data_IF_000200732706
#
_entry.id   IF_000200732706
#
_cell.length_a   1.000
_cell.length_b   1.000
_cell.length_c   1.000
_cell.angle_alpha   90.00
_cell.angle_beta   90.00
_cell.angle_gamma   90.00
#
_symmetry.space_group_name_H-M   'P 1'
#
loop_
_entity.id
_entity.type
_entity.pdbx_description
1 polymer ?
#
# COMPACT_ATOMS: atom_id res chain seq x y z
N UNK A 1 7.07 -17.99 -29.18
CA UNK A 1 5.75 -17.26 -28.77
C UNK A 1 5.72 -15.97 -27.88
N UNK A 2 6.72 -14.85 -28.23
CA UNK A 2 6.97 -13.92 -27.35
C UNK A 2 5.93 -13.68 -26.62
N UNK A 3 5.94 -13.14 -25.22
CA UNK A 3 5.25 -12.14 -24.52
C UNK A 3 5.81 -11.04 -24.76
N UNK A 4 5.47 -9.73 -25.39
CA UNK A 4 5.41 -8.48 -25.82
C UNK A 4 4.39 -8.38 -24.44
N UNK A 5 4.48 -7.15 -23.64
CA UNK A 5 6.21 -6.50 -23.62
C UNK A 5 5.06 -5.16 -22.18
N UNK A 6 5.20 -5.90 -21.10
CA UNK A 6 5.27 -4.95 -20.16
C UNK A 6 6.55 -3.96 -20.01
N UNK A 7 6.35 -2.61 -20.35
CA UNK A 7 8.00 -1.62 -20.00
C UNK A 7 8.34 -1.94 -18.56
N UNK A 8 9.56 -2.92 -18.85
CA UNK A 8 9.90 -3.01 -16.94
C UNK A 8 11.08 -1.95 -16.69
N UNK A 9 10.61 -0.88 -15.75
CA UNK A 9 11.53 0.32 -15.57
C UNK A 9 12.20 -0.50 -14.44
N UNK A 10 13.57 0.12 -14.62
CA UNK A 10 14.76 0.12 -13.76
C UNK A 10 14.66 -0.43 -11.87
N UNK A 11 13.02 0.18 -11.78
CA UNK A 11 12.75 -0.10 -10.21
C UNK A 11 12.16 -1.14 -9.91
N UNK A 12 12.23 -2.16 -11.19
CA UNK A 12 11.22 -3.77 -10.84
C UNK A 12 11.90 -4.37 -10.80
N UNK A 13 13.42 -4.35 -10.69
CA UNK A 13 14.65 -5.22 -10.66
C UNK A 13 14.96 -5.27 -9.30
N UNK A 14 14.91 -6.38 -8.99
CA UNK A 14 14.93 -7.41 -7.97
C UNK A 14 16.16 -8.01 -7.49
N UNK A 15 17.16 -8.17 -5.99
CA UNK A 15 17.79 -9.18 -6.01
C UNK A 15 17.68 -10.64 -6.72
N UNK A 16 15.99 -11.38 -6.57
CA UNK A 16 15.93 -12.20 -6.80
C UNK A 16 15.36 -12.36 -8.16
N UNK A 17 15.57 -11.14 -9.14
CA UNK A 17 15.81 -11.46 -10.94
C UNK A 17 16.76 -11.30 -11.41
N UNK A 18 17.56 -10.51 -10.58
CA UNK A 18 18.93 -10.83 -10.69
C UNK A 18 20.02 -12.36 -10.67
N UNK A 19 19.32 -12.84 -9.51
CA UNK A 19 19.76 -14.10 -9.23
C UNK A 19 19.24 -15.37 -10.47
N UNK A 20 17.59 -15.42 -10.23
CA UNK A 20 16.80 -16.24 -10.86
C UNK A 20 17.77 -15.85 -12.58
N UNK A 21 18.22 -14.74 -13.08
CA UNK A 21 18.52 -14.81 -14.61
C UNK A 21 20.01 -14.87 -14.57
N UNK A 22 20.57 -15.57 -13.48
CA UNK A 22 22.26 -15.93 -13.51
C UNK A 22 22.93 -14.90 -13.30
N UNK A 23 23.01 -13.39 -13.05
CA UNK A 23 23.90 -12.61 -12.87
C UNK A 23 24.47 -12.38 -11.44
N UNK A 24 23.85 -12.85 -10.48
CA UNK A 24 24.40 -13.38 -9.11
C UNK A 24 24.32 -14.61 -9.23
N UNK A 25 24.98 -15.02 -8.08
CA UNK A 25 25.01 -16.66 -7.46
C UNK A 25 24.84 -16.14 -5.42
N UNK A 26 23.96 -17.17 -5.04
CA UNK A 26 23.62 -17.19 -3.34
C UNK A 26 25.48 -17.32 -3.25
N UNK A 27 26.07 -16.81 -2.33
CA UNK A 27 27.25 -17.30 -1.62
C UNK A 27 27.51 -16.38 -0.29
N UNK A 28 28.41 -17.41 0.30
CA UNK A 28 28.50 -16.24 1.81
C UNK A 28 29.63 -15.13 1.41
N UNK A 29 29.35 -14.29 2.27
CA UNK A 29 29.93 -12.75 1.80
C UNK A 29 30.71 -12.35 0.75
N UNK A 30 29.64 -12.33 -0.20
CA UNK A 30 29.47 -11.85 -1.50
C UNK A 30 28.93 -10.61 -1.33
N UNK A 31 28.37 -9.95 -0.40
CA UNK A 31 27.80 -8.73 -0.43
C UNK A 31 28.79 -7.93 0.48
N UNK A 32 28.74 -6.46 -0.05
CA UNK A 32 29.95 -5.47 1.03
C UNK A 32 29.40 -3.85 1.24
N UNK A 33 29.35 -3.64 2.26
CA UNK A 33 29.08 -1.94 2.16
C UNK A 33 30.49 -1.17 2.56
N UNK A 34 30.68 -0.07 2.02
CA UNK A 34 32.02 0.53 2.40
C UNK A 34 31.12 1.81 3.22
N UNK A 35 31.33 2.38 4.52
CA UNK A 35 30.71 3.58 4.77
C UNK A 35 31.22 3.88 5.88
N UNK A 36 32.16 5.49 5.69
CA UNK A 36 32.69 5.94 6.69
C UNK A 36 33.78 5.64 7.14
N UNK A 37 34.69 4.51 6.42
CA UNK A 37 35.46 4.13 6.43
C UNK A 37 35.61 2.23 7.40
N UNK A 38 34.27 2.25 7.65
CA UNK A 38 33.43 0.69 7.91
C UNK A 38 33.18 -0.18 7.03
N UNK A 39 33.75 -1.35 6.79
CA UNK A 39 33.00 -2.30 6.20
C UNK A 39 32.07 -3.08 6.80
N UNK A 40 30.97 -3.64 6.21
CA UNK A 40 30.10 -4.74 6.52
C UNK A 40 30.09 -5.68 5.38
N UNK A 41 30.03 -6.77 5.77
CA UNK A 41 29.52 -7.81 5.16
C UNK A 41 28.55 -8.84 5.35
N UNK A 42 28.03 -9.30 4.35
CA UNK A 42 26.66 -9.97 4.00
C UNK A 42 26.29 -11.44 3.41
N UNK A 43 25.87 -12.30 3.39
CA UNK A 43 25.72 -13.59 2.75
C UNK A 43 23.99 -13.47 1.83
N UNK A 44 24.59 -13.55 0.50
CA UNK A 44 23.28 -13.70 -0.27
C UNK A 44 22.65 -14.95 -0.26
N UNK A 45 21.45 -15.05 0.27
CA UNK A 45 20.41 -16.21 0.07
C UNK A 45 19.79 -16.13 -1.50
N UNK A 46 19.51 -17.77 -1.70
CA UNK A 46 18.96 -18.01 -2.80
C UNK A 46 17.45 -17.68 -2.98
N UNK A 47 16.67 -16.92 -1.87
CA UNK A 47 15.83 -16.33 -2.21
C UNK A 47 15.70 -14.62 -2.37
N UNK A 48 16.98 -14.23 -2.62
CA UNK A 48 17.31 -12.71 -2.76
C UNK A 48 17.48 -11.94 -1.41
N UNK A 49 17.57 -12.64 -0.08
CA UNK A 49 17.91 -11.89 1.46
C UNK A 49 18.75 -11.84 1.86
N UNK A 50 19.20 -10.98 2.31
CA UNK A 50 21.05 -10.74 2.53
C UNK A 50 21.07 -10.77 4.52
N UNK A 51 21.99 -11.66 4.65
CA UNK A 51 22.38 -12.35 6.19
C UNK A 51 23.46 -11.50 6.04
N UNK A 52 23.32 -10.03 7.58
CA UNK A 52 24.66 -10.01 8.09
C UNK A 52 25.67 -10.37 8.66
N UNK A 53 26.41 -10.98 7.95
CA UNK A 53 27.59 -12.19 9.36
C UNK A 53 28.17 -11.58 10.63
N UNK A 54 27.98 -10.31 10.78
CA UNK A 54 28.24 -10.15 12.39
C UNK A 54 27.05 -10.45 13.57
N UNK A 55 26.14 -10.62 13.07
CA UNK A 55 24.82 -10.41 14.09
C UNK A 55 23.99 -11.54 13.29
N UNK A 56 24.02 -12.06 12.04
CA UNK A 56 23.00 -13.30 11.60
C UNK A 56 21.74 -12.52 11.31
N UNK A 57 21.93 -11.23 11.66
CA UNK A 57 20.55 -10.46 10.85
C UNK A 57 19.91 -10.26 10.08
N UNK A 58 18.89 -11.07 9.16
CA UNK A 58 18.04 -11.57 8.33
C UNK A 58 17.52 -10.01 6.94
N UNK A 59 17.26 -9.35 6.23
CA UNK A 59 16.91 -8.50 5.79
C UNK A 59 16.58 -8.58 4.48
N UNK A 60 15.48 -8.09 3.26
CA UNK A 60 14.84 -8.46 2.61
C UNK A 60 14.84 -7.57 1.57
N UNK A 61 15.87 -6.97 1.68
CA UNK A 61 16.54 -5.61 0.65
C UNK A 61 18.07 -5.14 1.07
N UNK A 62 18.45 -4.76 -0.38
CA UNK A 62 19.83 -4.20 0.02
C UNK A 62 19.83 -2.31 0.41
N UNK A 63 18.44 -1.65 0.40
CA UNK A 63 18.14 -0.18 0.93
C UNK A 63 17.80 -0.79 2.34
N UNK A 64 17.07 -1.60 2.97
CA UNK A 64 17.27 -2.28 3.98
C UNK A 64 18.62 -2.15 5.11
N UNK A 65 19.69 -3.04 3.99
CA UNK A 65 20.70 -3.36 4.79
C UNK A 65 21.54 -2.35 4.70
N UNK A 66 21.38 -1.33 3.73
CA UNK A 66 22.47 -0.76 3.80
C UNK A 66 21.81 0.59 4.78
N UNK A 67 20.54 0.83 4.49
CA UNK A 67 20.45 1.74 5.85
C UNK A 67 20.36 1.18 7.22
N UNK A 68 20.51 0.17 7.55
CA UNK A 68 20.81 -0.68 8.87
C UNK A 68 22.42 -0.83 9.35
N UNK A 69 23.24 -0.57 8.20
CA UNK A 69 24.91 -0.40 8.59
C UNK A 69 24.61 1.02 8.56
N UNK A 70 24.66 1.85 7.91
CA UNK A 70 24.92 3.37 7.71
C UNK A 70 24.80 4.08 9.37
N UNK A 71 23.05 3.33 9.63
CA UNK A 71 22.77 4.16 11.16
C UNK A 71 23.58 3.74 12.36
N UNK A 72 24.67 2.53 12.11
CA UNK A 72 25.48 1.96 13.01
C UNK A 72 26.31 3.22 13.15
N UNK A 73 27.04 3.61 12.59
CA UNK A 73 28.16 4.44 12.14
C UNK A 73 27.41 5.99 12.25
N UNK A 74 26.15 6.44 11.60
CA UNK A 74 25.57 7.53 12.10
C UNK A 74 24.40 7.65 11.88
N UNK A 75 24.23 7.93 13.49
CA UNK A 75 22.37 7.24 13.75
C UNK A 75 21.59 8.53 13.43
N UNK A 76 22.00 9.77 12.65
CA UNK A 76 21.60 10.95 12.24
C UNK A 76 20.66 10.23 10.68
N UNK A 77 21.41 8.99 10.41
CA UNK A 77 21.60 8.85 8.57
C UNK A 77 19.81 8.43 8.77
N UNK A 78 18.73 8.80 7.88
CA UNK A 78 17.47 8.74 8.27
C UNK A 78 17.39 7.61 6.91
N UNK A 79 17.93 7.91 6.03
CA UNK A 79 17.76 7.26 4.23
C UNK A 79 18.86 6.28 3.60
N UNK A 80 19.20 5.57 2.63
CA UNK A 80 20.54 5.12 2.20
C UNK A 80 20.01 4.61 0.71
N UNK A 81 20.55 4.79 -0.48
CA UNK A 81 20.56 4.17 -1.43
C UNK A 81 21.24 2.82 -1.51
N UNK A 82 20.41 2.02 -1.35
CA UNK A 82 20.58 0.74 -1.29
C UNK A 82 21.25 -0.01 -2.20
N UNK A 83 20.64 0.57 -3.57
CA UNK A 83 21.68 -0.13 -4.81
C UNK A 83 22.79 0.49 -5.40
N UNK A 84 23.00 1.87 -4.96
CA UNK A 84 24.43 2.69 -5.01
C UNK A 84 25.47 2.25 -4.05
N UNK A 85 24.93 1.83 -3.02
CA UNK A 85 26.08 1.80 -1.85
C UNK A 85 26.47 -0.14 -1.77
N UNK A 86 25.32 -0.89 -2.44
CA UNK A 86 25.71 -2.14 -1.51
C UNK A 86 26.45 -2.66 -2.76
N UNK A 87 27.56 -3.54 -2.80
CA UNK A 87 28.33 -3.96 -3.63
C UNK A 87 28.46 -5.72 -3.61
N UNK A 88 28.06 -6.32 -4.82
CA UNK A 88 28.04 -7.81 -4.97
C UNK A 88 29.85 -7.89 -5.77
N UNK A 89 30.14 -9.10 -4.87
CA UNK A 89 31.89 -9.10 -5.19
C UNK A 89 32.59 -7.83 -5.68
N UNK A 90 32.91 -7.08 -4.87
CA UNK A 90 33.33 -5.48 -5.36
C UNK A 90 32.32 -4.65 -6.04
N UNK A 91 31.68 -5.05 -7.03
CA UNK A 91 31.15 -4.28 -8.06
C UNK A 91 29.96 -4.28 -7.64
N UNK A 92 28.91 -2.30 -7.65
CA UNK A 92 27.78 -1.96 -7.31
C UNK A 92 26.72 -2.66 -7.88
N UNK A 93 25.80 -2.63 -7.14
CA UNK A 93 24.71 -3.89 -7.72
C UNK A 93 23.74 -3.10 -8.68
N UNK A 94 23.93 -1.84 -8.91
CA UNK A 94 23.35 -0.68 -9.61
C UNK A 94 23.82 -1.08 -10.73
N UNK A 95 24.78 -1.34 -11.53
CA UNK A 95 25.68 -2.13 -12.43
C UNK A 95 25.46 -3.29 -13.34
N UNK A 96 24.66 -4.33 -12.23
CA UNK A 96 24.33 -5.03 -12.84
C UNK A 96 22.96 -5.01 -12.94
N UNK A 97 22.15 -4.25 -12.29
CA UNK A 97 20.93 -3.35 -13.02
C UNK A 97 20.61 -3.19 -14.22
N UNK A 98 21.96 -1.86 -14.64
CA UNK A 98 22.12 -1.53 -15.82
C UNK A 98 22.77 -2.38 -17.18
N UNK A 99 23.61 -3.70 -16.63
CA UNK A 99 23.15 -4.58 -17.57
C UNK A 99 22.44 -5.54 -17.91
N UNK A 100 21.50 -5.48 -16.79
CA UNK A 100 20.20 -6.89 -17.14
C UNK A 100 19.29 -5.48 -18.16
N UNK A 101 19.03 -4.44 -17.99
CA UNK A 101 18.47 -3.55 -18.84
C UNK A 101 18.66 -3.56 -19.84
N UNK A 102 20.54 -3.13 -20.33
CA UNK A 102 20.48 -3.67 -21.77
C UNK A 102 20.40 -5.06 -22.78
N UNK A 103 20.50 -5.68 -21.75
CA UNK A 103 20.40 -7.03 -22.27
C UNK A 103 18.70 -7.65 -22.73
N UNK A 104 17.62 -7.29 -21.76
CA UNK A 104 16.68 -7.14 -22.06
C UNK A 104 15.56 -6.38 -22.46
N UNK A 105 16.03 -5.29 -22.82
CA UNK A 105 15.71 -4.07 -23.77
C UNK A 105 17.03 -3.21 -24.80
N UNK A 106 16.89 -3.94 -25.97
CA UNK A 106 18.04 -3.59 -26.62
C UNK A 106 17.71 -2.27 -27.43
N UNK A 107 16.19 -1.79 -27.31
CA UNK A 107 15.94 -1.15 -28.54
C UNK A 107 15.79 0.29 -27.44
N UNK A 108 15.83 0.48 -26.11
CA UNK A 108 15.54 1.64 -25.16
C UNK A 108 16.00 2.71 -25.58
N UNK A 109 15.63 4.13 -26.16
CA UNK A 109 16.29 5.29 -26.26
C UNK A 109 17.20 5.44 -25.23
N UNK A 110 18.62 6.15 -25.21
CA UNK A 110 19.27 6.59 -24.52
C UNK A 110 18.68 7.68 -23.66
N UNK A 111 18.10 7.42 -22.33
CA UNK A 111 17.82 8.53 -21.24
C UNK A 111 18.94 9.04 -20.94
N UNK A 112 18.57 10.22 -20.92
CA UNK A 112 20.02 11.43 -20.43
C UNK A 112 20.21 10.97 -19.32
N UNK A 113 22.09 10.86 -18.62
CA UNK A 113 22.48 11.08 -17.66
C UNK A 113 21.82 12.48 -16.91
N UNK A 114 20.93 12.34 -16.15
CA UNK A 114 20.49 13.54 -14.74
C UNK A 114 19.27 12.99 -14.54
N UNK A 115 19.45 12.96 -12.64
CA UNK A 115 20.06 13.75 -11.88
C UNK A 115 21.48 13.37 -11.64
N UNK A 116 22.32 13.85 -11.48
CA UNK A 116 23.78 13.56 -10.89
C UNK A 116 23.33 14.31 -9.51
N UNK A 117 23.75 13.31 -8.46
CA UNK A 117 24.44 13.86 -6.85
C UNK A 117 23.84 15.01 -5.88
N UNK A 118 22.94 14.87 -5.35
CA UNK A 118 22.97 15.16 -4.29
C UNK A 118 23.38 14.53 -3.03
N UNK A 119 24.90 14.85 -2.87
CA UNK A 119 25.98 14.75 -1.82
C UNK A 119 26.90 13.84 -2.54
N UNK A 120 27.53 14.54 -3.16
CA UNK A 120 29.47 14.26 -3.00
C UNK A 120 29.60 13.94 -1.42
N UNK A 121 29.36 12.76 -0.97
CA UNK A 121 30.18 12.49 0.39
C UNK A 121 31.62 12.27 0.04
N UNK A 122 32.88 13.25 -0.04
CA UNK A 122 34.22 12.70 -0.03
C UNK A 122 34.69 11.10 0.15
N UNK A 123 34.99 10.58 -0.89
CA UNK A 123 35.73 9.58 -0.77
C UNK A 123 36.85 10.22 -1.00
N UNK A 124 37.95 9.46 0.27
CA UNK A 124 39.30 9.21 0.16
C UNK A 124 39.95 8.95 -0.76
N UNK A 125 40.78 8.51 -1.63
CA UNK A 125 41.39 7.59 -2.18
C UNK A 125 42.20 6.21 -1.31
N UNK A 126 41.42 4.80 -1.15
CA UNK A 126 42.47 3.90 -0.47
C UNK A 126 43.87 3.96 -1.10
N UNK A 127 44.95 3.55 -0.39
CA UNK A 127 46.15 3.08 -0.47
C UNK A 127 46.17 2.04 -0.22
N UNK A 128 45.72 0.61 -1.01
CA UNK A 128 46.31 -0.87 -0.91
C UNK A 128 47.34 -1.12 0.04
N UNK A 129 47.66 -1.46 0.85
CA UNK A 129 47.98 -2.19 1.77
C UNK A 129 48.31 -3.80 1.30
N UNK A 130 48.84 -4.07 0.75
CA UNK A 130 49.19 -5.14 1.04
C UNK A 130 50.16 -6.13 2.59
N UNK A 131 49.58 -7.18 2.31
CA UNK A 131 49.92 -8.50 3.32
C UNK A 131 51.55 -8.35 3.61
N UNK A 132 51.70 -8.09 4.32
CA UNK A 132 53.62 -8.29 4.63
C UNK A 132 53.59 -8.69 6.13
N UNK A 133 54.27 -9.77 6.41
CA UNK A 133 54.29 -10.17 7.40
C UNK A 133 55.55 -9.97 8.44
N UNK A 134 55.96 -9.04 9.74
CA UNK A 134 56.99 -9.36 10.54
C UNK A 134 56.63 -9.13 11.89
N UNK A 135 57.35 -9.73 12.45
CA UNK A 135 57.47 -10.09 14.70
C UNK A 135 58.18 -8.75 14.83
N UNK A 136 57.72 -8.86 16.30
CA UNK A 136 58.20 -8.28 17.19
C UNK A 136 59.04 -6.69 17.52
N UNK A 137 58.59 -6.24 18.79
CA UNK A 137 59.08 -6.13 19.70
C UNK A 137 58.16 -5.05 20.57
N UNK A 138 57.83 -4.81 22.00
CA UNK A 138 57.20 -4.27 22.96
C UNK A 138 58.60 -3.32 23.44
N UNK A 139 57.97 -2.09 24.39
CA UNK A 139 58.02 -2.37 25.79
C UNK A 139 57.01 -1.33 26.29
N UNK A 140 57.35 -2.17 27.69
CA UNK A 140 56.30 -1.78 28.76
C UNK A 140 56.28 0.10 29.29
N UNK A 141 55.95 0.68 30.61
CA UNK A 141 56.18 1.06 31.39
C UNK A 141 54.47 2.33 31.85
N UNK A 142 53.73 1.78 32.65
CA UNK A 142 53.36 1.87 34.04
C UNK A 142 53.54 3.12 34.34
N UNK A 143 52.09 4.18 35.06
CA UNK A 143 51.06 3.22 36.44
C UNK A 143 50.37 4.49 36.78
N UNK A 144 49.56 4.50 37.14
CA UNK A 144 48.83 5.30 38.83
C UNK A 144 47.44 5.44 38.39
N UNK A 145 46.97 4.63 39.29
CA UNK A 145 46.11 4.62 40.74
C UNK A 145 45.37 6.37 40.92
N UNK A 146 44.50 6.49 41.47
CA UNK A 146 43.57 5.95 42.07
C UNK A 146 42.21 6.40 42.87
N UNK A 147 40.80 6.26 42.46
CA UNK A 147 40.13 6.39 44.07
C UNK A 147 38.77 5.90 44.14
N UNK A 148 38.14 4.61 44.53
CA UNK A 148 37.01 4.69 45.10
C UNK A 148 36.63 5.57 46.13
N UNK A 149 35.18 5.48 46.16
CA UNK A 149 34.35 5.91 47.52
C UNK A 149 33.37 5.29 47.17
N UNK A 150 32.39 4.52 48.49
CA UNK A 150 30.91 4.07 48.41
C UNK A 150 30.15 4.70 49.44
N UNK A 151 28.90 3.98 48.89
CA UNK A 151 27.81 4.62 49.83
C UNK A 151 27.15 5.97 50.48
N UNK A 152 25.67 5.77 50.25
CA UNK A 152 24.74 5.76 51.21
C UNK A 152 23.58 5.65 51.01
N UNK A 153 22.35 4.99 51.44
CA UNK A 153 21.17 4.60 50.87
C UNK A 153 20.17 5.15 52.12
N UNK A 154 19.08 5.91 51.62
CA UNK A 154 17.90 5.95 52.99
C UNK A 154 17.03 5.56 51.65
N UNK A 155 16.02 4.92 52.39
CA UNK A 155 14.64 4.11 52.09
C UNK A 155 13.75 4.99 52.84
N UNK A 156 12.45 4.90 52.27
CA UNK A 156 10.85 4.54 53.08
C UNK A 156 9.91 4.96 51.99
N UNK A 157 8.90 4.04 51.69
CA UNK A 157 8.03 2.84 53.01
C UNK A 157 7.31 2.43 51.72
N UNK A 158 6.75 1.10 52.34
CA UNK A 158 5.94 0.10 51.72
C UNK A 158 4.51 0.07 52.47
N UNK A 159 3.63 -0.54 51.49
CA UNK A 159 2.67 -1.83 52.03
C UNK A 159 1.75 -1.60 50.82
N UNK A 160 1.34 -2.76 50.38
CA UNK A 160 0.67 -4.28 50.72
C UNK A 160 -0.63 -4.29 50.62
N UNK A 161 -1.32 -4.85 50.29
CA UNK A 161 -2.10 -6.09 50.71
C UNK A 161 -2.20 -7.46 49.44
N UNK A 162 -2.08 -8.60 49.54
CA UNK A 162 -2.37 -9.49 48.86
C UNK A 162 -3.72 -9.50 49.03
N UNK A 163 -4.56 -10.85 47.77
CA UNK A 163 -4.44 -12.20 47.38
C UNK A 163 -5.53 -13.45 48.02
N UNK A 164 -6.34 -13.92 48.01
CA UNK A 164 -5.90 -15.38 47.18
C UNK A 164 -5.77 -16.27 46.14
N UNK A 165 -5.65 -16.45 45.54
CA UNK A 165 -5.54 -17.83 44.81
C UNK A 165 -6.69 -18.62 44.89
N UNK A 166 -6.78 -19.46 43.28
CA UNK A 166 -8.20 -20.72 43.35
C UNK A 166 -8.17 -21.43 42.22
N UNK A 167 -6.58 -22.37 41.72
CA UNK A 167 -6.97 -23.32 40.24
C UNK A 167 -8.05 -23.64 39.76
N UNK A 168 -7.85 -23.76 38.58
CA UNK A 168 -8.07 -24.89 37.31
C UNK A 168 -9.23 -25.35 36.91
N UNK A 169 -9.76 -25.48 35.44
CA UNK A 169 -9.43 -26.59 34.32
C UNK A 169 -10.26 -26.05 33.23
N UNK A 170 -9.27 -26.65 32.20
CA UNK A 170 -9.85 -26.86 30.66
C UNK A 170 -11.63 -27.38 30.96
N UNK A 171 -12.03 -27.05 29.74
CA UNK A 171 -12.88 -28.39 28.80
C UNK A 171 -13.33 -27.63 27.50
N UNK A 172 -13.49 -28.42 26.19
CA UNK A 172 -14.13 -27.89 25.26
C UNK A 172 -15.15 -28.63 24.57
N UNK A 173 -15.64 -27.73 23.67
CA UNK A 173 -16.85 -28.39 22.69
C UNK A 173 -18.31 -27.70 23.75
N UNK A 174 -18.98 -28.13 22.88
CA UNK A 174 -19.56 -28.21 21.38
C UNK A 174 -21.08 -27.66 20.88
N UNK A 175 -21.02 -27.41 19.63
CA UNK A 175 -22.57 -27.28 19.06
C UNK A 175 -23.75 -27.36 19.34
N UNK A 176 -24.70 -26.96 19.58
CA UNK A 176 -25.78 -27.11 19.25
C UNK A 176 -27.25 -25.95 19.10
N UNK A 177 -27.58 -25.59 17.78
CA UNK A 177 -29.00 -25.37 17.95
C UNK A 177 -30.32 -26.36 17.96
N UNK A 178 -31.23 -26.47 17.97
CA UNK A 178 -31.77 -24.97 17.51
C UNK A 178 -33.29 -24.78 18.05
N UNK A 179 -34.11 -24.17 17.89
CA UNK A 179 -35.69 -23.91 18.47
C UNK A 179 -36.13 -22.37 18.21
N UNK A 180 -36.48 -22.03 16.86
CA UNK A 180 -37.65 -21.03 16.55
C UNK A 180 -39.23 -22.15 16.92
N UNK A 181 -40.76 -21.86 16.78
CA UNK A 181 -40.98 -20.66 16.91
C UNK A 181 -42.14 -19.78 17.79
N UNK A 182 -42.42 -18.61 17.92
CA UNK A 182 -43.42 -18.38 18.97
C UNK A 182 -44.12 -16.93 18.47
N UNK A 183 -44.72 -16.76 17.56
CA UNK A 183 -45.48 -15.37 17.01
C UNK A 183 -45.85 -14.04 18.49
N UNK A 184 -45.77 -12.71 18.19
CA UNK A 184 -46.55 -12.06 19.17
C UNK A 184 -46.45 -10.55 18.72
N UNK A 185 -47.41 -9.88 18.13
CA UNK A 185 -47.29 -8.78 17.55
C UNK A 185 -47.77 -8.29 19.21
N UNK A 186 -46.91 -6.59 19.40
CA UNK A 186 -46.65 -5.92 20.00
C UNK A 186 -46.45 -4.72 19.17
N UNK A 187 -47.32 -3.96 18.29
CA UNK A 187 -46.95 -2.76 17.80
C UNK A 187 -47.68 -1.37 19.61
N UNK A 188 -46.08 -0.67 19.81
CA UNK A 188 -46.40 0.20 20.84
C UNK A 188 -45.67 1.60 19.91
N UNK A 189 -47.13 2.39 19.07
CA UNK A 189 -46.83 3.30 18.51
C UNK A 189 -46.67 4.86 20.15
N UNK A 190 -46.03 4.94 20.04
CA UNK A 190 -46.01 6.66 21.52
C UNK A 190 -45.38 7.44 19.64
N UNK A 191 -46.14 8.30 19.34
CA UNK A 191 -45.61 9.71 18.30
C UNK A 191 -44.91 10.50 19.38
N UNK A 192 -44.40 11.25 18.52
CA UNK A 192 -44.19 12.41 18.74
C UNK A 192 -43.06 13.03 17.38
N UNK A 193 -43.99 14.20 16.77
CA UNK A 193 -43.19 14.75 15.45
C UNK A 193 -41.91 15.71 15.91
N UNK A 194 -41.32 15.48 14.93
CA UNK A 194 -40.22 16.56 14.66
C UNK A 194 -40.07 16.56 12.86
N UNK A 195 -40.93 17.87 12.52
CA UNK A 195 -40.77 18.21 11.24
C UNK A 195 -39.60 18.80 11.02
N UNK A 196 -38.30 18.03 10.92
CA UNK A 196 -37.13 18.94 10.56
C UNK A 196 -36.03 18.05 10.18
N UNK A 197 -36.80 16.77 9.03
CA UNK A 197 -35.44 16.33 7.95
C UNK A 197 -34.91 17.37 7.43
N UNK A 198 -33.91 18.19 8.07
CA UNK A 198 -33.03 19.08 7.45
C UNK A 198 -31.71 17.88 7.01
N UNK A 199 -32.03 18.16 5.21
CA UNK A 199 -31.60 17.94 4.28
C UNK A 199 -29.97 18.01 4.59
N UNK A 200 -29.33 17.09 5.05
CA UNK A 200 -27.82 17.55 5.44
C UNK A 200 -27.06 17.34 3.63
N UNK A 201 -27.19 18.56 3.56
CA UNK A 201 -26.58 19.00 2.17
C UNK A 201 -25.01 18.92 3.01
N UNK A 202 -24.93 17.75 2.20
CA UNK A 202 -23.07 16.98 2.66
C UNK A 202 -22.51 17.96 1.62
N UNK A 203 -22.07 19.33 2.20
CA UNK A 203 -20.60 20.39 1.90
C UNK A 203 -19.93 19.75 1.74
N UNK A 204 -19.45 19.98 0.74
CA UNK A 204 -18.61 19.64 -0.10
C UNK A 204 -16.92 19.53 0.87
N UNK A 205 -16.45 18.01 1.18
CA UNK A 205 -15.30 17.91 1.85
C UNK A 205 -14.23 18.00 1.79
N UNK A 206 -13.38 19.09 1.61
CA UNK A 206 -12.35 19.22 1.12
C UNK A 206 -10.91 18.57 1.75
N UNK A 207 -10.49 17.64 1.48
CA UNK A 207 -9.21 16.92 1.38
C UNK A 207 -8.10 17.52 2.11
N UNK A 208 -7.51 17.47 3.10
CA UNK A 208 -6.45 17.95 3.89
C UNK A 208 -5.37 16.97 3.97
N UNK A 209 -3.91 17.97 3.75
CA UNK A 209 -2.79 17.22 3.90
C UNK A 209 -2.37 16.31 4.88
N UNK A 210 -2.18 15.32 5.12
CA UNK A 210 -1.63 14.75 6.23
C UNK A 210 -0.96 15.19 7.25
N UNK A 211 0.31 16.08 6.71
CA UNK A 211 0.98 16.88 7.72
C UNK A 211 0.43 17.75 8.64
N UNK A 212 -0.98 18.09 8.21
CA UNK A 212 -2.14 18.72 8.85
C UNK A 212 -3.05 18.29 10.30
N UNK A 213 -2.59 16.67 9.77
CA UNK A 213 -3.22 15.49 10.87
C UNK A 213 -2.82 15.46 11.97
N UNK A 214 -1.41 15.41 12.13
CA UNK A 214 -1.03 15.64 13.52
C UNK A 214 -1.16 14.21 14.35
N UNK A 215 -0.96 13.82 15.57
CA UNK A 215 -1.44 13.26 16.61
C UNK A 215 -2.64 12.66 16.58
N UNK A 216 -3.26 11.04 16.76
CA UNK A 216 -4.78 10.69 16.60
C UNK A 216 -5.61 11.72 18.09
N UNK A 217 -6.36 12.20 17.48
CA UNK A 217 -7.51 12.50 18.64
C UNK A 217 -8.62 12.19 18.34
N UNK A 218 -9.67 11.88 19.30
CA UNK A 218 -11.06 11.42 19.12
C UNK A 218 -12.09 12.28 19.25
N UNK A 219 -11.82 13.76 19.22
CA UNK A 219 -12.30 14.79 18.86
C UNK A 219 -12.24 15.17 17.25
N UNK A 220 -11.91 14.49 16.37
CA UNK A 220 -11.94 14.24 14.81
C UNK A 220 -12.34 13.74 14.05
N UNK A 221 -13.02 14.57 13.35
CA UNK A 221 -14.31 13.98 12.23
C UNK A 221 -13.24 12.67 11.73
N UNK A 222 -14.02 11.92 12.21
CA UNK A 222 -13.73 10.55 11.11
C UNK A 222 -13.76 10.42 10.00
N UNK A 223 -14.91 10.79 9.73
CA UNK A 223 -15.01 11.30 7.94
C UNK A 223 -14.56 12.41 6.94
N UNK A 224 -12.91 13.26 7.60
CA UNK A 224 -12.07 13.81 7.54
C UNK A 224 -11.41 13.09 5.88
N UNK A 225 -11.71 13.72 5.25
CA UNK A 225 -10.54 13.19 3.66
C UNK A 225 -9.34 14.06 3.93
N UNK A 226 -8.56 12.59 3.00
CA UNK A 226 -6.77 12.89 3.18
C UNK A 226 -6.19 12.83 2.33
N UNK A 227 -5.54 13.58 1.40
CA UNK A 227 -4.34 13.61 0.36
C UNK A 227 -4.00 12.62 0.62
N UNK A 228 -3.74 11.60 -0.70
CA UNK A 228 -2.59 10.46 -0.79
C UNK A 228 -1.28 10.77 -1.12
N UNK A 229 -0.24 10.41 -0.72
CA UNK A 229 0.94 10.93 -0.73
C UNK A 229 1.64 9.96 -1.88
N UNK A 230 2.57 10.05 -2.29
CA UNK A 230 3.56 9.29 -3.65
C UNK A 230 4.62 8.63 -2.25
N UNK A 231 4.94 7.45 -2.60
CA UNK A 231 6.09 6.87 -1.59
C UNK A 231 7.35 7.77 -1.91
N UNK A 232 7.42 8.27 -3.24
CA UNK A 232 8.77 9.11 -3.39
C UNK A 232 8.76 10.32 -2.20
N UNK A 233 7.43 10.64 -1.79
CA UNK A 233 7.62 11.88 -0.85
C UNK A 233 7.78 12.00 0.06
N UNK A 234 7.73 10.42 0.72
CA UNK A 234 8.72 10.14 2.01
C UNK A 234 9.85 8.68 1.74
N UNK A 235 10.49 9.25 0.57
CA UNK A 235 11.89 8.37 0.57
C UNK A 235 11.96 6.79 0.92
N UNK A 236 10.49 6.28 0.05
CA UNK A 236 10.18 4.98 0.19
C UNK A 236 10.00 4.65 -1.21
N UNK A 237 9.51 3.11 -1.21
CA UNK A 237 9.33 2.52 -2.46
C UNK A 237 7.82 2.26 -2.04
N UNK A 238 6.98 1.92 -3.23
CA UNK A 238 6.01 0.83 -2.66
C UNK A 238 6.16 -0.59 -2.85
N UNK A 239 5.90 -1.29 -1.99
CA UNK A 239 6.56 -2.41 -0.89
C UNK A 239 5.94 -3.42 -1.63
N UNK A 240 5.23 -3.96 -2.79
CA UNK A 240 4.08 -5.02 -3.17
C UNK A 240 4.48 -4.24 -4.64
N UNK A 241 3.70 -4.78 -5.76
CA UNK A 241 2.92 -4.56 -6.77
C UNK A 241 1.53 -4.76 -7.06
N UNK A 242 0.71 -4.14 -7.61
CA UNK A 242 -0.65 -4.06 -7.68
C UNK A 242 -0.86 -4.19 -9.00
N UNK A 243 -1.84 -5.50 -9.73
CA UNK A 243 -2.50 -5.31 -10.59
C UNK A 243 -3.92 -5.69 -11.06
N UNK A 244 -4.48 -4.78 -11.57
CA UNK A 244 -6.10 -5.14 -11.61
C UNK A 244 -6.78 -5.29 -12.73
N UNK A 245 -7.46 -6.26 -13.09
CA UNK A 245 -8.77 -6.13 -13.84
C UNK A 245 -9.15 -5.33 -14.71
N UNK A 246 -9.08 -5.33 -16.03
CA UNK A 246 -10.67 -4.30 -16.49
C UNK A 246 -11.48 -4.34 -16.20
N UNK A 247 -12.26 -5.59 -15.77
CA UNK A 247 -13.12 -5.93 -15.75
C UNK A 247 -13.66 -5.77 -13.84
N UNK A 248 -13.07 -5.87 -13.20
CA UNK A 248 -13.18 -5.09 -11.94
C UNK A 248 -13.17 -3.48 -12.16
N UNK A 249 -12.71 -2.92 -12.72
CA UNK A 249 -12.27 -1.65 -12.81
C UNK A 249 -13.53 -1.19 -13.04
N UNK A 250 -14.12 -1.81 -14.18
CA UNK A 250 -15.63 -1.84 -14.95
C UNK A 250 -16.13 -1.36 -13.55
N UNK A 251 -16.81 -2.67 -13.04
CA UNK A 251 -17.56 -2.85 -11.84
C UNK A 251 -17.75 -1.51 -10.76
N UNK A 252 -16.22 -1.24 -10.77
CA UNK A 252 -16.32 -0.53 -9.42
C UNK A 252 -16.75 1.09 -10.08
N UNK A 253 -16.41 1.21 -11.48
CA UNK A 253 -16.77 3.03 -11.92
C UNK A 253 -18.15 3.12 -12.40
N UNK A 254 -18.74 1.38 -12.67
CA UNK A 254 -20.23 1.55 -12.49
C UNK A 254 -20.91 2.12 -11.72
N UNK A 255 -20.42 1.01 -10.61
CA UNK A 255 -21.31 1.13 -9.24
C UNK A 255 -21.07 2.80 -8.45
N UNK A 256 -19.89 3.36 -8.80
CA UNK A 256 -19.71 4.94 -8.46
C UNK A 256 -20.74 5.99 -9.23
N UNK A 257 -21.00 5.40 -10.17
CA UNK A 257 -21.95 6.20 -11.37
C UNK A 257 -23.44 6.28 -11.27
N UNK A 258 -23.70 5.10 -10.31
CA UNK A 258 -25.64 5.11 -9.67
C UNK A 258 -25.58 5.70 -8.37
N UNK A 259 -24.94 5.80 -7.97
CA UNK A 259 -25.21 7.24 -6.51
C UNK A 259 -24.42 8.76 -6.40
N UNK A 260 -25.24 9.68 -6.12
CA UNK A 260 -24.38 10.66 -5.39
C UNK A 260 -23.58 10.57 -3.92
N UNK A 261 -23.53 9.72 -3.51
CA UNK A 261 -23.23 8.91 -2.12
C UNK A 261 -21.80 8.41 -2.42
N UNK A 262 -20.80 7.83 -1.29
CA UNK A 262 -19.69 7.04 -1.24
C UNK A 262 -20.50 5.73 -1.40
N UNK A 263 -19.92 4.70 -2.47
CA UNK A 263 -19.80 3.29 -2.47
C UNK A 263 -18.70 2.97 -1.66
N UNK A 264 -18.89 1.55 -1.19
CA UNK A 264 -18.59 0.30 -0.49
C UNK A 264 -18.55 -0.76 -1.30
N UNK A 265 -17.21 -1.79 -1.04
CA UNK A 265 -17.22 -2.99 -1.81
C UNK A 265 -16.22 -3.81 -1.17
N UNK A 266 -16.05 -4.83 -1.68
CA UNK A 266 -14.75 -5.84 -1.35
C UNK A 266 -14.12 -6.24 -3.01
N UNK A 267 -12.82 -6.53 -2.69
CA UNK A 267 -12.04 -6.83 -4.03
C UNK A 267 -11.30 -8.48 -3.47
N UNK A 268 -11.46 -9.28 -4.93
CA UNK A 268 -10.82 -10.25 -4.63
C UNK A 268 -9.98 -10.76 -5.65
N UNK A 269 -8.94 -11.47 -5.11
CA UNK A 269 -7.71 -11.57 -6.30
C UNK A 269 -6.83 -12.72 -5.47
N UNK A 270 -5.70 -12.90 -5.99
CA UNK A 270 -4.60 -13.89 -5.40
C UNK A 270 -3.36 -12.86 -4.83
N UNK A 271 -2.62 -13.11 -4.16
CA UNK A 271 -1.40 -13.08 -4.12
C UNK A 271 -0.09 -13.70 -4.37
N UNK A 272 0.57 -13.50 -4.81
CA UNK A 272 2.07 -14.18 -5.00
C UNK A 272 3.09 -13.75 -4.22
N UNK A 273 3.43 -14.21 -3.15
CA UNK A 273 4.35 -14.23 -2.72
C UNK A 273 6.18 -14.02 -3.22
N UNK A 274 5.99 -14.76 -4.32
CA UNK A 274 6.92 -14.94 -4.88
C UNK A 274 7.73 -13.70 -5.99
N UNK A 275 7.07 -12.87 -6.27
CA UNK A 275 6.96 -11.41 -6.72
C UNK A 275 6.19 -10.63 -6.10
N UNK A 276 5.78 -10.52 -5.01
CA UNK A 276 5.10 -10.37 -4.28
C UNK A 276 3.90 -9.04 -5.36
N UNK A 277 3.13 -9.63 -5.46
CA UNK A 277 2.21 -9.27 -6.69
C UNK A 277 0.73 -9.50 -6.01
N UNK A 278 0.25 -8.28 -5.82
CA UNK A 278 -1.26 -8.75 -5.54
C UNK A 278 -1.94 -8.27 -6.90
N UNK A 279 -3.18 -9.34 -7.51
CA UNK A 279 -3.24 -9.53 -8.36
C UNK A 279 -4.67 -9.57 -8.34
N UNK A 280 -5.73 -8.43 -8.72
CA UNK A 280 -7.17 -7.98 -7.97
C UNK A 280 -7.74 -8.20 -9.28
N UNK A 281 -8.93 -9.41 -9.23
CA UNK A 281 -9.30 -10.40 -10.41
C UNK A 281 -11.26 -10.29 -10.27
N UNK A 282 -11.58 -9.82 -9.19
CA UNK A 282 -13.11 -9.39 -8.52
C UNK A 282 -13.10 -8.45 -7.63
N UNK A 283 -14.58 -7.71 -7.99
CA UNK A 283 -14.96 -6.94 -7.00
C UNK A 283 -16.61 -7.12 -6.78
N UNK A 284 -17.12 -7.51 -5.49
CA UNK A 284 -18.59 -6.99 -4.75
C UNK A 284 -18.64 -5.72 -4.52
N UNK A 285 -19.59 -5.53 -5.08
CA UNK A 285 -20.11 -4.12 -4.56
C UNK A 285 -21.09 -4.40 -3.52
N UNK A 286 -21.27 -3.42 -2.22
CA UNK A 286 -22.45 -3.51 -1.19
C UNK A 286 -22.92 -2.58 -1.57
N UNK A 287 -24.66 -3.51 -1.56
CA UNK A 287 -25.49 -2.76 -1.36
C UNK A 287 -26.29 -2.24 0.00
N UNK A 288 -25.01 -1.19 0.31
CA UNK A 288 -25.49 -0.71 1.33
C UNK A 288 -25.53 0.99 1.76
N UNK A 289 -26.44 1.40 1.86
CA UNK A 289 -26.51 3.30 1.75
C UNK A 289 -25.98 3.80 3.08
N UNK A 290 -24.84 4.84 2.62
CA UNK A 290 -24.35 5.40 3.84
C UNK A 290 -24.99 6.30 5.49
N UNK A 291 -26.35 6.23 4.75
CA UNK A 291 -26.92 6.61 6.01
C UNK A 291 -27.76 5.28 6.85
N UNK A 292 -27.39 4.34 6.52
CA UNK A 292 -27.89 3.02 7.57
C UNK A 292 -27.11 2.69 8.83
N UNK A 293 -26.91 3.07 9.60
CA UNK A 293 -25.66 3.36 11.12
C UNK A 293 -25.27 2.06 11.27
N UNK A 294 -25.01 0.90 10.45
CA UNK A 294 -24.28 -0.65 10.89
C UNK A 294 -23.91 -0.90 9.97
N UNK A 295 -22.65 -0.65 9.45
CA UNK A 295 -21.94 -1.00 8.49
C UNK A 295 -20.15 -0.23 8.51
N UNK A 296 -19.30 -1.44 9.19
CA UNK A 296 -18.30 -1.16 8.67
C UNK A 296 -17.75 -1.15 7.62
N UNK A 297 -16.86 0.47 7.37
CA UNK A 297 -16.27 1.29 6.16
C UNK A 297 -15.04 0.19 5.82
N UNK A 298 -15.17 -0.54 4.79
CA UNK A 298 -13.86 -1.02 4.26
C UNK A 298 -13.47 -0.41 3.17
N UNK A 299 -13.96 0.44 2.25
CA UNK A 299 -12.99 0.83 1.15
C UNK A 299 -14.26 1.86 0.57
N UNK A 300 -13.84 3.26 0.67
CA UNK A 300 -15.34 4.38 0.34
C UNK A 300 -14.50 5.35 -1.06
N UNK A 301 -15.41 4.69 -1.99
CA UNK A 301 -15.31 5.41 -3.42
C UNK A 301 -15.86 6.57 -3.31
N UNK A 302 -15.15 7.96 -3.40
CA UNK A 302 -15.71 9.04 -4.10
C UNK A 302 -16.61 8.90 -5.32
N UNK A 303 -17.53 9.57 -4.88
CA UNK A 303 -18.38 9.58 -6.67
C UNK A 303 -17.70 10.27 -7.69
N UNK A 304 -18.21 10.11 -9.15
CA UNK A 304 -17.06 10.07 -10.22
C UNK A 304 -17.92 11.81 -10.76
N UNK A 305 -18.42 12.15 -10.08
CA UNK A 305 -18.85 13.96 -9.98
C UNK A 305 -18.26 14.85 -9.43
N UNK A 306 -17.16 15.08 -8.86
CA UNK A 306 -16.85 15.95 -7.83
C UNK A 306 -15.85 16.81 -8.85
N UNK A 307 -15.81 18.21 -8.60
CA UNK A 307 -15.89 19.08 -9.38
C UNK A 307 -13.97 18.89 -9.48
N UNK A 308 -12.81 18.46 -9.57
CA UNK A 308 -11.78 18.21 -9.84
C UNK A 308 -11.67 17.10 -10.72
N UNK A 309 -12.76 16.63 -10.63
CA UNK A 309 -12.90 15.74 -12.09
C UNK A 309 -13.84 16.57 -13.42
N UNK A 310 -13.19 17.40 -14.54
CA UNK A 310 -13.71 17.79 -15.76
C UNK A 310 -13.41 16.81 -16.91
N UNK A 311 -12.92 16.05 -16.76
CA UNK A 311 -12.94 14.83 -18.05
C UNK A 311 -14.40 13.30 -18.37
N UNK A 312 -14.28 12.87 -18.96
CA UNK A 312 -15.67 12.16 -19.15
C UNK A 312 -14.92 11.03 -18.34
N UNK A 313 -13.57 10.57 -18.31
CA UNK A 313 -13.30 9.61 -17.25
C UNK A 313 -13.16 9.60 -15.86
N UNK A 314 -13.38 8.65 -15.18
CA UNK A 314 -13.58 8.22 -13.65
C UNK A 314 -11.69 8.21 -13.54
N UNK A 315 -11.64 9.10 -12.35
CA UNK A 315 -10.50 8.21 -12.15
C UNK A 315 -10.07 7.78 -10.87
N UNK A 316 -9.74 5.84 -11.12
CA UNK A 316 -9.55 5.27 -9.25
C UNK A 316 -8.36 4.94 -9.00
N UNK A 317 -7.88 5.51 -7.99
CA UNK A 317 -6.98 5.75 -7.32
C UNK A 317 -6.78 4.68 -5.96
N UNK A 318 -6.27 3.53 -6.06
CA UNK A 318 -6.05 3.02 -5.11
C UNK A 318 -5.18 3.11 -4.03
N UNK A 319 -5.28 3.42 -2.38
CA UNK A 319 -4.33 3.37 -1.61
C UNK A 319 -4.05 2.43 -0.41
N UNK A 320 -2.54 2.74 0.16
CA UNK A 320 -2.18 1.67 1.01
C UNK A 320 -2.18 2.70 2.17
N UNK A 321 -2.61 2.37 3.41
CA UNK A 321 -2.62 3.26 4.80
C UNK A 321 -0.99 2.86 5.29
N UNK A 322 -0.12 3.01 5.12
CA UNK A 322 1.19 2.76 6.11
C UNK A 322 1.01 2.87 7.41
N UNK A 323 1.86 1.95 7.65
CA UNK A 323 0.93 2.05 9.48
C UNK A 323 2.08 3.63 10.06
N UNK A 324 1.93 4.31 11.17
CA UNK A 324 2.62 5.57 11.59
C UNK A 324 4.07 5.11 11.99
N UNK A 325 5.24 5.99 12.16
CA UNK A 325 6.17 5.53 11.89
C UNK A 325 6.90 5.32 13.48
N UNK A 326 7.24 4.21 13.78
CA UNK A 326 8.02 3.78 15.17
C UNK A 326 8.01 5.04 16.48
N UNK A 327 8.73 6.25 15.88
CA UNK A 327 8.89 7.29 16.47
C UNK A 327 7.49 7.67 17.07
N UNK A 328 6.44 7.96 16.46
CA UNK A 328 5.74 8.47 16.32
C UNK A 328 4.20 7.29 16.41
N UNK A 329 3.71 6.19 17.38
CA UNK A 329 2.97 4.97 17.19
C UNK A 329 1.56 6.00 17.01
N UNK A 330 1.32 7.08 18.08
CA UNK A 330 0.07 7.93 18.49
C UNK A 330 -0.13 8.93 17.08
N UNK A 331 0.36 8.54 16.19
CA UNK A 331 -0.29 9.37 14.55
C UNK A 331 -1.19 8.36 14.04
N UNK A 332 -1.77 9.12 12.75
CA UNK A 332 -2.47 8.98 12.02
C UNK A 332 -1.52 7.65 10.92
N UNK A 333 -2.12 6.93 10.34
CA UNK A 333 -1.53 6.08 9.14
C UNK A 333 -1.24 7.01 8.17
N UNK A 334 -0.04 6.70 6.98
CA UNK A 334 -0.19 7.71 6.06
C UNK A 334 -0.84 6.82 4.85
N UNK A 335 -1.97 7.96 4.65
CA UNK A 335 -2.52 7.42 3.17
C UNK A 335 -1.77 7.57 1.88
N UNK A 336 -0.97 6.45 1.36
CA UNK A 336 -0.20 6.24 0.23
C UNK A 336 -0.67 5.74 -1.27
N UNK A 337 -0.42 6.81 -2.23
CA UNK A 337 -1.32 6.18 -3.89
C UNK A 337 -0.59 5.14 -3.82
N UNK A 338 -0.88 4.53 -4.66
CA UNK A 338 -0.88 2.72 -5.18
C UNK A 338 -0.30 3.11 -6.37
N UNK A 339 0.83 3.20 -7.30
CA UNK A 339 0.45 2.06 -8.55
C UNK A 339 0.55 0.98 -9.18
N UNK A 340 -0.74 0.92 -10.34
CA UNK A 340 -1.43 -0.51 -10.54
C UNK A 340 -0.87 -0.28 -11.92
N UNK A 341 -0.47 -2.02 -12.35
CA UNK A 341 -0.65 -2.54 -13.51
C UNK A 341 -1.92 -2.81 -14.08
N UNK A 342 -2.69 -2.37 -15.13
CA UNK A 342 -3.99 -3.14 -15.38
C UNK A 342 -3.69 -4.57 -16.24
N UNK A 343 -4.35 -5.12 -15.89
CA UNK A 343 -5.06 -6.49 -17.01
C UNK A 343 -6.39 -6.20 -17.76
N UNK A 344 -5.54 -6.50 -18.75
CA UNK A 344 -7.51 -5.88 -20.26
C UNK A 344 -7.58 -6.86 -20.11
N UNK A 345 -9.14 -7.68 -20.06
CA UNK A 345 -9.72 -8.97 -19.84
C UNK A 345 -10.08 -8.64 -21.62
N UNK A 346 -10.31 -10.23 -21.90
CA UNK A 346 -10.53 -10.06 -23.35
C UNK A 346 -11.96 -10.24 -23.31
N UNK A 347 -12.68 -9.98 -22.62
CA UNK A 347 -14.11 -10.42 -22.33
C UNK A 347 -15.03 -9.66 -21.48
N UNK A 348 -16.18 -9.38 -21.13
CA UNK A 348 -17.09 -9.16 -19.96
C UNK A 348 -17.46 -10.59 -19.31
N UNK A 349 -17.38 -10.69 -18.24
CA UNK A 349 -17.73 -12.06 -17.97
C UNK A 349 -19.20 -11.70 -17.30
N UNK A 350 -19.95 -13.04 -17.23
CA UNK A 350 -21.57 -13.29 -16.79
C UNK A 350 -21.70 -12.55 -15.08
N UNK A 351 -20.62 -12.97 -14.25
CA UNK A 351 -20.56 -12.27 -13.46
C UNK A 351 -20.29 -11.06 -12.70
N UNK A 352 -19.55 -10.47 -13.57
CA UNK A 352 -19.61 -8.92 -13.80
C UNK A 352 -21.39 -8.45 -14.21
N UNK A 353 -21.59 -8.87 -15.33
CA UNK A 353 -23.26 -8.33 -15.86
C UNK A 353 -23.94 -8.69 -14.93
N UNK A 354 -24.27 -9.79 -14.32
CA UNK A 354 -25.17 -10.15 -12.94
C UNK A 354 -24.98 -9.20 -11.90
N UNK A 355 -23.64 -8.74 -11.34
CA UNK A 355 -23.46 -7.67 -10.62
C UNK A 355 -24.20 -6.19 -10.77
N UNK A 356 -23.62 -5.91 -12.31
CA UNK A 356 -23.94 -4.30 -12.58
C UNK A 356 -25.96 -4.48 -12.41
N UNK A 357 -26.61 -5.85 -13.13
CA UNK A 357 -28.01 -5.82 -13.05
C UNK A 357 -28.56 -5.42 -11.95
N UNK A 358 -27.58 -6.23 -10.77
CA UNK A 358 -28.25 -6.33 -9.02
C UNK A 358 -28.14 -5.11 -9.04
N UNK A 359 -26.86 -4.31 -8.89
CA UNK A 359 -26.90 -2.69 -8.54
C UNK A 359 -28.02 -2.07 -9.33
N UNK A 360 -28.11 -1.85 -10.60
CA UNK A 360 -29.39 -1.24 -10.91
C UNK A 360 -30.54 -1.63 -10.07
N UNK A 361 -31.44 -2.72 -10.39
CA UNK A 361 -32.26 -3.07 -8.89
C UNK A 361 -32.63 -2.22 -8.27
N UNK A 362 -31.26 -2.52 -7.11
CA UNK A 362 -30.54 -1.90 -5.43
C UNK A 362 -31.10 -0.43 -5.97
N UNK A 363 -30.20 0.02 -6.81
CA UNK A 363 -30.93 1.76 -7.23
C UNK A 363 -31.86 2.50 -7.16
N UNK A 364 -32.46 1.62 -7.94
CA UNK A 364 -34.08 1.48 -8.06
C UNK A 364 -34.80 2.34 -7.65
N UNK A 365 -35.63 3.97 -7.49
CA UNK A 365 -36.07 4.50 -6.82
C UNK A 365 -35.57 5.09 -5.66
N UNK A 366 -33.96 4.86 -5.75
CA UNK A 366 -33.44 5.48 -4.58
C UNK A 366 -33.07 7.15 -4.93
N UNK A 367 -33.47 7.76 -3.41
CA UNK A 367 -33.33 9.23 -3.49
C UNK A 367 -32.04 9.90 -3.86
N UNK A 368 -30.91 8.70 -3.71
CA UNK A 368 -29.67 9.45 -4.09
C UNK A 368 -28.94 8.49 -5.38
N UNK A 369 -30.19 8.18 -5.94
CA UNK A 369 -30.19 7.53 -7.48
C UNK A 369 -29.33 8.83 -8.04
N UNK A 370 -28.41 8.56 -9.25
CA UNK A 370 -28.03 9.75 -10.09
C UNK A 370 -29.34 9.71 -11.40
N UNK A 371 -29.25 11.00 -11.53
CA UNK A 371 -30.32 11.42 -12.89
C UNK A 371 -29.79 11.48 -13.88
N UNK A 372 -30.04 10.47 -14.93
CA UNK A 372 -29.17 10.07 -15.80
C UNK A 372 -29.24 10.85 -16.86
N UNK A 373 -30.44 11.30 -17.05
CA UNK A 373 -30.84 12.33 -18.01
C UNK A 373 -30.42 13.77 -17.94
N UNK A 374 -30.26 14.12 -16.66
CA UNK A 374 -29.88 15.32 -16.28
C UNK A 374 -28.44 16.16 -17.28
N UNK A 375 -27.75 17.11 -17.44
CA UNK A 375 -26.77 17.61 -17.79
C UNK A 375 -25.52 17.51 -16.78
N UNK A 376 -24.43 16.79 -17.04
CA UNK A 376 -23.61 16.87 -16.04
C UNK A 376 -22.13 18.10 -16.82
N UNK A 377 -22.23 18.33 -18.13
CA UNK A 377 -21.58 19.65 -18.32
C UNK A 377 -22.31 20.73 -19.26
N UNK A 378 -22.03 21.01 -19.95
CA UNK A 378 -22.45 21.96 -20.79
C UNK A 378 -23.41 21.37 -22.23
N UNK A 379 -22.58 20.25 -22.88
CA UNK A 379 -23.11 19.21 -23.39
C UNK A 379 -23.20 18.07 -23.44
N UNK A 380 -23.06 17.44 -22.50
CA UNK A 380 -23.14 16.12 -22.12
C UNK A 380 -23.97 15.65 -20.71
N UNK A 381 -24.72 14.16 -20.79
CA UNK A 381 -25.35 13.95 -19.87
C UNK A 381 -25.11 13.04 -18.83
N UNK A 382 -25.12 13.38 -17.52
CA UNK A 382 -24.93 11.93 -16.62
C UNK A 382 -24.84 10.55 -16.99
N UNK A 383 -25.53 10.41 -18.13
CA UNK A 383 -25.15 9.08 -19.16
C UNK A 383 -24.14 8.81 -20.04
N UNK A 384 -24.12 10.24 -20.12
CA UNK A 384 -22.70 10.69 -21.59
C UNK A 384 -21.51 9.87 -20.83
N UNK A 385 -21.43 11.10 -19.70
CA UNK A 385 -20.22 10.39 -18.49
C UNK A 385 -20.05 9.23 -18.25
N UNK A 386 -21.04 8.71 -17.63
CA UNK A 386 -20.98 7.04 -17.77
C UNK A 386 -20.38 6.00 -18.89
N UNK A 387 -21.54 6.28 -19.58
CA UNK A 387 -20.99 6.14 -21.11
C UNK A 387 -19.19 5.62 -21.53
N UNK A 388 -18.80 6.81 -21.47
CA UNK A 388 -17.37 7.18 -22.26
C UNK A 388 -16.74 6.84 -21.08
N UNK A 389 -16.82 6.86 -19.37
CA UNK A 389 -16.11 6.47 -18.42
C UNK A 389 -15.67 4.96 -18.40
N UNK A 390 -16.69 4.57 -18.86
CA UNK A 390 -16.47 3.08 -18.99
C UNK A 390 -16.31 2.38 -20.42
N UNK A 391 -16.07 3.02 -21.01
CA UNK A 391 -15.89 2.63 -22.81
C UNK A 391 -14.13 2.87 -22.76
N UNK A 392 -13.56 3.20 -21.89
CA UNK A 392 -11.75 2.89 -20.97
C UNK A 392 -11.80 1.91 -20.42
N UNK A 393 -12.54 1.22 -20.07
CA UNK A 393 -12.28 0.05 -19.19
C UNK A 393 -12.80 -1.19 -19.62
N UNK A 394 -14.02 -1.20 -20.76
CA UNK A 394 -14.69 -1.93 -21.45
C UNK A 394 -13.60 -2.96 -22.69
N UNK A 395 -14.17 -4.55 -22.76
CA UNK A 395 -13.20 -5.53 -23.60
C UNK A 395 -13.47 -5.34 -24.64
N UNK A 396 -12.15 -5.30 -25.97
CA UNK A 396 -12.09 -4.98 -27.06
C UNK A 396 -13.32 -5.67 -28.10
N UNK A 397 -13.94 -7.18 -27.52
CA UNK A 397 -14.56 -7.64 -27.85
C UNK A 397 -16.02 -7.25 -27.95
N UNK A 398 -17.20 -7.19 -29.02
CA UNK A 398 -18.07 -6.07 -28.79
C UNK A 398 -19.69 -6.94 -28.27
N UNK A 399 -19.55 -8.41 -28.13
CA UNK A 399 -20.26 -9.57 -27.21
C UNK A 399 -21.03 -9.19 -26.86
N UNK A 400 -20.90 -7.64 -25.93
CA UNK A 400 -21.20 -7.57 -24.34
C UNK A 400 -22.44 -6.19 -24.70
N UNK A 401 -22.02 -5.49 -26.06
CA UNK A 401 -22.50 -3.85 -26.30
C UNK A 401 -23.93 -3.96 -26.15
N UNK A 402 -24.70 -5.43 -26.65
CA UNK A 402 -25.99 -5.03 -26.68
C UNK A 402 -26.58 -5.01 -25.29
N UNK A 403 -26.22 -5.56 -24.46
CA UNK A 403 -26.26 -6.08 -23.33
C UNK A 403 -25.66 -4.71 -22.57
N UNK A 404 -24.99 -3.98 -22.07
CA UNK A 404 -24.77 -2.70 -22.06
C UNK A 404 -25.55 -1.36 -22.59
N UNK A 405 -26.17 -1.29 -23.74
CA UNK A 405 -27.12 -0.86 -24.09
C UNK A 405 -28.31 -0.81 -23.54
N UNK A 406 -28.50 -2.35 -23.03
CA UNK A 406 -29.76 -2.35 -22.45
C UNK A 406 -30.00 -1.92 -21.11
N UNK A 407 -28.65 -2.13 -20.57
CA UNK A 407 -28.39 -1.37 -18.90
C UNK A 407 -28.67 -0.20 -18.77
N UNK A 408 -27.92 0.74 -19.72
CA UNK A 408 -28.23 1.85 -20.61
C UNK A 408 -29.60 2.35 -20.73
N UNK A 409 -30.61 1.39 -21.04
CA UNK A 409 -32.13 1.93 -21.11
C UNK A 409 -32.49 1.81 -19.85
N UNK A 410 -32.04 0.61 -19.24
CA UNK A 410 -33.00 0.66 -18.10
C UNK A 410 -32.55 1.71 -16.93
N UNK A 411 -31.62 2.34 -16.87
CA UNK A 411 -31.04 3.47 -15.87
C UNK A 411 -31.37 4.84 -15.92
N UNK A 412 -31.96 4.86 -17.94
CA UNK A 412 -32.53 6.08 -18.33
C UNK A 412 -34.29 5.92 -17.66
N UNK A 413 -34.57 4.64 -17.83
CA UNK A 413 -36.21 4.87 -17.20
C UNK A 413 -36.05 4.47 -15.74
N UNK A 414 -35.27 4.21 -15.17
CA UNK A 414 -35.30 4.22 -13.48
C UNK A 414 -34.66 5.44 -12.46
N UNK A 415 -34.41 6.62 -13.45
CA UNK A 415 -33.76 7.54 -13.18
C UNK A 415 -34.61 9.05 -13.26
#
# INVERSE_FOLDING_TARGET
>A
GGTRGAMLTRRSITLRVLLRDGLLEPARGVLSIYYLGKKFVGDLGADGTITWQETGQVFNSPSAWATHCKRLVNPAKKSGCGWASVRYKGQKLDQYKAAWLRKHQPNAPPTEESLASEGEEEEMPEEEEEEATREVRAPVLELAATKKTEEKNKKQQCKSLAEPAGMGKESRGSWRDPGHPGSGDKALCFADHNPLGKRLESKPRVPVRYCTLGTRDSARNPQTLVELMSFATINKFQPFNVAISSNVLLLLDFHSHLTRSEVVGYLGGRWDTNTQLLTVLRAFPCRTRLGDAEAATPCLLPGPYYHGNPGVESKIAPFWVMPPPEQRPNDYGIPMDVEVAYIQDGFLTNDVLQEMMLLVEFYKGAPDLVKFQELWSQDQTYLDKLKGSLASRTPKDQSFTHVLEQIYSLLRLSS
#
